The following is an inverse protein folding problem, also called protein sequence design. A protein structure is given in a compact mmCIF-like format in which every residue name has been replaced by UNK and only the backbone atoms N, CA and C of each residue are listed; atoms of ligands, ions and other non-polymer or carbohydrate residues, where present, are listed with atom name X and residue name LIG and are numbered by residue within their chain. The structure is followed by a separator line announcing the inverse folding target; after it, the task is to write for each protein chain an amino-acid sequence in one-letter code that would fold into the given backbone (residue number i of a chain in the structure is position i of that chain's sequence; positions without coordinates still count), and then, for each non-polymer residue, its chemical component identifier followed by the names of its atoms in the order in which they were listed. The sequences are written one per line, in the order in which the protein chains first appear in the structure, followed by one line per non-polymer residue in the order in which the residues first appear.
data_IF_938409924585
#
_entry.id   IF_938409924585
#
_cell.length_a   1.000
_cell.length_b   1.000
_cell.length_c   1.000
_cell.angle_alpha   90.00
_cell.angle_beta   90.00
_cell.angle_gamma   90.00
#
_symmetry.space_group_name_H-M   'P 1'
#
loop_
_entity.id
_entity.type
_entity.pdbx_description
1 polymer ?
#
# COMPACT_ATOMS: atom_id res chain seq x y z
N UNK A 1 -0.14 4.23 3.76
CA UNK A 1 1.39 4.63 4.55
C UNK A 1 1.95 3.30 4.23
N UNK A 2 3.33 3.64 4.01
CA UNK A 2 4.18 1.91 4.26
C UNK A 2 5.00 1.65 5.61
N UNK A 3 4.77 0.51 5.78
CA UNK A 3 5.20 0.24 7.26
C UNK A 3 6.61 -0.95 7.49
N UNK A 4 7.04 -0.55 8.12
CA UNK A 4 8.53 -1.63 7.89
C UNK A 4 8.76 -2.23 9.50
N UNK A 5 8.54 -3.66 9.45
CA UNK A 5 8.67 -4.09 10.65
C UNK A 5 9.69 -5.42 10.84
N UNK A 6 10.89 -5.15 11.55
CA UNK A 6 11.78 -6.23 11.60
C UNK A 6 11.57 -6.78 12.96
N UNK A 7 11.73 -8.36 13.05
CA UNK A 7 11.74 -9.32 14.42
C UNK A 7 10.03 -8.77 14.43
N UNK A 8 9.16 -8.42 14.26
CA UNK A 8 7.90 -8.32 14.68
C UNK A 8 7.69 -6.84 15.20
N UNK A 9 9.12 -5.73 15.12
CA UNK A 9 8.77 -5.06 15.39
C UNK A 9 8.51 -4.05 14.42
N UNK A 10 7.82 -2.87 15.00
CA UNK A 10 7.70 -2.00 13.97
C UNK A 10 9.10 -0.67 13.77
N UNK A 11 9.46 -0.40 12.76
CA UNK A 11 10.65 -0.08 12.83
C UNK A 11 10.85 1.71 12.33
N UNK A 12 9.71 1.39 11.10
CA UNK A 12 9.63 2.80 10.17
C UNK A 12 8.20 2.86 9.81
N UNK A 13 7.26 4.10 9.81
CA UNK A 13 6.06 4.38 9.13
C UNK A 13 6.28 5.55 8.02
N UNK A 14 6.39 5.27 6.56
CA UNK A 14 6.51 5.86 5.25
C UNK A 14 5.44 6.64 5.23
N UNK A 15 5.30 7.71 4.92
CA UNK A 15 3.59 8.74 5.02
C UNK A 15 3.93 8.97 3.86
N UNK A 16 4.66 9.76 3.32
CA UNK A 16 5.24 10.58 1.89
C UNK A 16 5.03 10.20 0.76
N UNK A 17 5.58 9.02 0.23
CA UNK A 17 6.34 8.51 -0.84
C UNK A 17 6.08 6.99 -0.50
N UNK A 18 5.01 6.19 -0.28
CA UNK A 18 5.71 4.83 0.24
C UNK A 18 5.91 3.81 -1.41
N UNK A 19 6.44 2.57 -1.18
CA UNK A 19 6.64 2.42 -2.31
C UNK A 19 6.07 1.22 -2.49
N UNK A 20 6.79 -0.09 -3.65
CA UNK A 20 6.79 -1.54 -3.76
C UNK A 20 4.78 -2.12 -3.82
N UNK A 21 4.06 -1.45 -4.37
CA UNK A 21 2.71 -1.68 -4.85
C UNK A 21 2.91 -2.87 -5.83
N UNK A 22 3.86 -2.22 -6.68
CA UNK A 22 3.52 -3.10 -8.09
C UNK A 22 5.06 -4.78 -7.77
N UNK A 23 5.45 -4.69 -6.95
CA UNK A 23 6.22 -5.63 -6.45
C UNK A 23 4.95 -6.98 -6.00
N UNK A 24 4.71 -6.17 -5.03
CA UNK A 24 3.70 -6.91 -4.39
C UNK A 24 2.52 -7.39 -5.24
N UNK A 25 1.99 -6.88 -6.42
CA UNK A 25 1.28 -7.18 -7.18
C UNK A 25 1.59 -8.37 -8.05
N UNK A 26 2.98 -7.93 -8.49
CA UNK A 26 3.44 -9.57 -9.46
C UNK A 26 3.98 -10.64 -8.63
N UNK A 27 4.13 -10.38 -7.37
CA UNK A 27 4.88 -11.55 -6.20
C UNK A 27 3.27 -12.32 -5.58
N UNK A 28 2.35 -11.54 -5.47
CA UNK A 28 1.03 -12.41 -4.98
C UNK A 28 0.20 -12.58 -5.67
N UNK A 29 0.13 -11.82 -7.19
CA UNK A 29 -0.94 -12.15 -7.83
C UNK A 29 -2.26 -11.26 -7.79
N UNK A 30 -1.96 -10.13 -6.97
CA UNK A 30 -2.93 -9.42 -6.38
C UNK A 30 -3.14 -8.00 -7.69
N UNK A 31 -4.03 -7.69 -7.15
CA UNK A 31 -4.18 -5.93 -7.88
C UNK A 31 -4.14 -4.70 -6.85
N UNK A 32 -3.37 -4.64 -5.94
CA UNK A 32 -3.92 -3.44 -4.78
C UNK A 32 -3.69 -1.86 -5.23
N UNK A 33 -2.65 -1.96 -6.57
CA UNK A 33 -3.21 -0.70 -7.19
C UNK A 33 -4.47 -0.43 -7.36
N UNK A 34 -5.25 -1.06 -7.65
CA UNK A 34 -6.51 -1.02 -8.73
C UNK A 34 -7.23 -1.18 -7.23
N UNK A 35 -7.43 -1.50 -6.34
CA UNK A 35 -8.44 -1.21 -4.93
C UNK A 35 -8.01 -0.23 -4.20
N UNK A 36 -6.53 0.42 -4.42
CA UNK A 36 -6.13 1.73 -3.69
C UNK A 36 -6.94 2.89 -4.49
N UNK A 37 -7.03 2.32 -5.87
CA UNK A 37 -7.55 3.72 -6.79
C UNK A 37 -9.17 3.70 -6.58
N UNK A 38 -9.57 2.64 -6.81
CA UNK A 38 -11.09 2.67 -6.22
C UNK A 38 -11.89 3.03 -5.13
N UNK A 39 -11.22 2.76 -4.03
CA UNK A 39 -11.05 3.21 -2.31
C UNK A 39 -10.88 4.88 -2.92
N UNK A 40 -9.99 5.33 -3.53
CA UNK A 40 -10.03 7.17 -3.57
C UNK A 40 -11.19 7.46 -4.08
N UNK A 41 -11.43 7.05 -5.60
CA UNK A 41 -12.68 7.20 -6.24
C UNK A 41 -13.93 7.07 -5.39
N UNK A 42 -14.21 6.13 -4.86
CA UNK A 42 -15.48 5.59 -3.81
C UNK A 42 -15.81 6.56 -2.81
N UNK A 43 -14.53 7.40 -2.54
CA UNK A 43 -14.40 8.21 -1.10
C UNK A 43 -14.50 10.25 -1.77
N UNK A 44 -13.83 9.97 -2.48
CA UNK A 44 -13.90 11.33 -3.85
C UNK A 44 -15.22 12.07 -3.79
N UNK A 45 -16.86 10.91 -3.99
CA UNK A 45 -17.90 11.01 -4.30
C UNK A 45 -18.55 11.47 -2.97
N UNK A 46 -17.98 11.83 -1.96
CA UNK A 46 -18.82 12.95 -0.98
C UNK A 46 -18.12 13.88 -0.81
#
# INVERSE_FOLDING_TARGET
VGIDVIGGYLTEVNVTSPTGIREIDRLSGLHLGQQVMEWVVQHRSG
#
